data_IF_214976827422
#
_entry.id   IF_214976827422
#
_cell.length_a   1.000
_cell.length_b   1.000
_cell.length_c   1.000
_cell.angle_alpha   90.00
_cell.angle_beta   90.00
_cell.angle_gamma   90.00
#
_symmetry.space_group_name_H-M   'P 1'
#
loop_
_entity.id
_entity.type
_entity.pdbx_description
1 polymer ?
#
# COMPACT_ATOMS: atom_id res chain seq x y z
N UNK A 1 45.94 -1.67 -33.34
CA UNK A 1 46.14 -1.42 -32.41
C UNK A 1 46.28 -0.32 -31.77
N UNK A 2 45.50 0.39 -30.80
CA UNK A 2 45.05 1.43 -30.09
C UNK A 2 45.91 2.76 -30.35
N UNK A 3 45.50 4.26 -30.36
CA UNK A 3 44.29 4.69 -29.08
C UNK A 3 44.35 6.04 -29.59
N UNK A 4 42.99 6.04 -29.21
CA UNK A 4 42.74 8.17 -28.48
C UNK A 4 43.54 9.75 -29.05
N UNK A 5 41.96 9.85 -29.34
CA UNK A 5 41.86 11.52 -29.27
C UNK A 5 42.39 12.61 -29.89
N UNK A 6 42.08 14.05 -30.27
CA UNK A 6 40.88 14.65 -29.72
C UNK A 6 40.27 15.31 -30.64
N UNK A 7 39.67 16.25 -30.29
CA UNK A 7 38.04 16.82 -31.02
C UNK A 7 38.57 18.10 -31.22
N UNK A 8 38.16 19.53 -32.08
CA UNK A 8 37.00 20.25 -31.71
C UNK A 8 36.37 20.72 -32.80
N UNK A 9 34.88 21.00 -31.80
CA UNK A 9 34.19 20.90 -32.94
C UNK A 9 34.00 23.09 -32.48
N UNK A 10 33.45 23.42 -33.50
CA UNK A 10 32.45 24.96 -32.93
C UNK A 10 31.01 24.82 -33.38
N UNK A 11 30.26 25.25 -32.35
CA UNK A 11 28.90 26.29 -32.59
C UNK A 11 27.99 25.95 -32.78
N UNK A 12 27.00 25.60 -32.07
CA UNK A 12 25.91 26.09 -31.66
C UNK A 12 25.44 26.59 -30.20
N UNK A 13 25.40 27.81 -29.89
CA UNK A 13 25.70 28.30 -28.54
C UNK A 13 23.38 28.25 -27.96
N UNK A 14 22.74 27.41 -27.35
CA UNK A 14 21.81 27.95 -26.36
C UNK A 14 22.05 28.41 -25.21
N UNK A 15 22.09 29.46 -25.22
CA UNK A 15 21.62 30.62 -23.43
C UNK A 15 21.22 29.37 -22.85
N UNK A 16 21.84 28.96 -21.90
CA UNK A 16 21.44 28.35 -20.15
C UNK A 16 21.33 29.46 -18.99
N UNK A 17 19.92 29.47 -19.35
CA UNK A 17 19.43 30.29 -18.08
C UNK A 17 20.27 29.84 -16.53
N UNK A 18 21.16 30.18 -15.87
CA UNK A 18 21.99 29.85 -15.04
C UNK A 18 21.23 30.38 -14.01
N UNK A 19 19.58 29.66 -13.25
CA UNK A 19 19.12 29.48 -11.75
C UNK A 19 18.33 28.49 -12.02
N UNK A 20 18.05 27.40 -10.68
CA UNK A 20 17.44 26.60 -10.47
C UNK A 20 16.37 26.62 -9.58
N UNK A 21 14.86 27.11 -10.30
CA UNK A 21 13.21 27.39 -9.65
C UNK A 21 13.38 26.16 -8.93
N UNK A 22 13.74 25.93 -7.67
CA UNK A 22 12.84 24.93 -7.19
C UNK A 22 12.04 23.94 -7.82
N UNK A 23 12.06 22.79 -7.77
CA UNK A 23 12.28 21.19 -7.44
C UNK A 23 10.71 21.20 -7.37
N UNK A 24 9.89 20.50 -8.42
CA UNK A 24 8.88 20.07 -9.41
C UNK A 24 9.67 18.33 -9.11
N UNK A 25 9.26 17.54 -8.72
CA UNK A 25 9.41 16.30 -9.45
C UNK A 25 8.59 16.20 -10.28
N UNK A 26 9.35 15.75 -11.15
CA UNK A 26 9.38 15.31 -13.04
C UNK A 26 8.54 13.55 -11.98
N UNK A 27 7.13 13.36 -12.29
CA UNK A 27 6.42 12.49 -11.95
C UNK A 27 6.10 11.71 -13.63
N UNK A 28 6.38 10.40 -13.33
CA UNK A 28 7.00 9.41 -14.60
C UNK A 28 5.73 9.39 -14.97
N UNK A 29 5.06 8.70 -15.88
CA UNK A 29 4.17 8.43 -16.69
C UNK A 29 3.81 7.25 -16.06
N UNK A 30 4.57 6.01 -15.85
CA UNK A 30 4.20 5.24 -14.84
C UNK A 30 3.81 5.10 -13.51
N UNK A 31 4.23 6.39 -12.72
CA UNK A 31 3.77 6.65 -11.37
C UNK A 31 2.15 7.36 -11.64
N UNK A 32 1.72 8.17 -12.96
CA UNK A 32 0.71 9.15 -13.37
C UNK A 32 -0.26 7.61 -13.48
N UNK A 33 -0.07 6.88 -13.70
CA UNK A 33 -0.98 5.72 -14.33
C UNK A 33 -1.32 5.17 -12.73
N UNK A 34 -0.37 4.28 -12.02
CA UNK A 34 -0.64 4.04 -10.83
C UNK A 34 -1.30 4.98 -9.79
N UNK A 35 -1.07 6.11 -9.89
CA UNK A 35 -1.68 7.18 -9.32
C UNK A 35 -3.02 6.46 -9.34
N UNK A 36 -3.91 6.88 -10.13
CA UNK A 36 -4.88 6.75 -11.02
C UNK A 36 -5.44 5.63 -10.62
N UNK A 37 -4.83 4.32 -10.41
CA UNK A 37 -4.93 2.68 -10.06
C UNK A 37 -5.70 3.00 -8.61
N UNK A 38 -4.70 4.21 -8.19
CA UNK A 38 -5.19 4.17 -6.34
C UNK A 38 -5.83 5.04 -5.63
N UNK A 39 -6.03 5.92 -6.56
CA UNK A 39 -7.99 6.72 -6.31
C UNK A 39 -8.60 5.84 -6.30
N UNK A 40 -9.13 5.61 -7.88
CA UNK A 40 -9.82 4.47 -7.88
C UNK A 40 -10.17 2.57 -7.55
N UNK A 41 -9.82 2.44 -6.63
CA UNK A 41 -9.62 1.14 -6.60
C UNK A 41 -10.47 -0.15 -6.82
N UNK A 42 -11.89 0.59 -6.88
CA UNK A 42 -12.91 -0.57 -7.22
C UNK A 42 -12.86 -0.61 -9.14
N UNK A 43 -12.26 0.43 -9.64
CA UNK A 43 -13.23 0.82 -10.99
C UNK A 43 -12.22 -0.42 -12.09
N UNK A 44 -12.40 -1.20 -13.28
CA UNK A 44 -11.93 -1.87 -13.73
C UNK A 44 -11.04 -0.88 -14.94
N UNK A 45 -11.31 0.11 -15.32
CA UNK A 45 -11.02 1.23 -16.11
C UNK A 45 -9.43 1.61 -16.33
N UNK A 46 -9.29 2.34 -15.29
CA UNK A 46 -7.55 2.52 -15.04
C UNK A 46 -6.65 1.17 -15.17
N UNK A 47 -6.97 0.48 -14.87
CA UNK A 47 -6.31 -0.82 -14.09
C UNK A 47 -6.08 -1.29 -15.50
N UNK A 48 -7.23 -1.19 -16.92
CA UNK A 48 -7.16 -1.78 -18.52
C UNK A 48 -6.14 -0.64 -19.22
N UNK A 49 -6.52 0.51 -18.88
CA UNK A 49 -5.42 1.79 -19.61
C UNK A 49 -4.20 1.17 -19.18
N UNK A 50 -3.64 1.26 -17.72
CA UNK A 50 -2.39 0.56 -17.37
C UNK A 50 -2.42 -0.52 -18.00
N UNK A 51 -2.94 -1.63 -18.75
CA UNK A 51 -2.58 -3.02 -18.75
C UNK A 51 -2.03 -2.65 -20.15
N UNK A 52 -2.87 -1.92 -20.81
CA UNK A 52 -2.08 -1.44 -22.49
C UNK A 52 -1.25 -0.53 -22.47
N UNK A 53 -0.52 0.35 -21.33
CA UNK A 53 0.56 1.00 -21.20
C UNK A 53 1.21 -0.30 -21.20
N UNK A 54 1.59 -0.62 -20.33
CA UNK A 54 1.82 -2.40 -19.91
C UNK A 54 2.97 -2.59 -21.32
N UNK A 55 1.73 -3.26 -21.86
CA UNK A 55 1.77 -4.03 -23.34
C UNK A 55 2.77 -2.83 -24.40
N UNK A 56 2.37 -1.25 -24.39
CA UNK A 56 3.46 -0.57 -25.11
C UNK A 56 4.83 -0.75 -24.95
N UNK A 57 4.73 -0.55 -23.16
CA UNK A 57 6.09 -0.69 -22.70
C UNK A 57 6.83 -1.89 -22.96
N UNK A 58 6.11 -3.20 -23.71
CA UNK A 58 6.47 -4.33 -23.49
C UNK A 58 6.15 -5.38 -22.25
N UNK A 59 5.98 -5.23 -21.07
CA UNK A 59 5.51 -5.40 -20.38
C UNK A 59 4.43 -6.47 -20.30
N UNK A 60 4.19 -7.64 -21.64
CA UNK A 60 3.25 -8.14 -21.90
C UNK A 60 2.38 -9.24 -20.52
N UNK A 61 3.59 -9.68 -19.58
CA UNK A 61 2.99 -10.37 -19.00
C UNK A 61 2.39 -10.00 -17.72
N UNK A 62 2.69 -8.88 -17.72
CA UNK A 62 2.08 -8.01 -16.70
C UNK A 62 0.99 -7.30 -17.03
N UNK A 63 0.48 -6.86 -18.52
CA UNK A 63 -0.60 -6.46 -18.69
C UNK A 63 -1.78 -8.02 -19.55
N UNK A 64 -1.19 -9.24 -19.45
CA UNK A 64 -1.96 -10.22 -19.50
C UNK A 64 -2.57 -10.70 -18.12
N UNK A 65 -1.69 -10.84 -16.98
CA UNK A 65 -1.59 -10.77 -15.30
C UNK A 65 -2.78 -10.04 -15.25
N UNK A 66 -3.17 -8.58 -15.10
CA UNK A 66 -4.12 -7.55 -15.16
C UNK A 66 -5.35 -8.18 -15.53
N UNK A 67 -5.36 -8.16 -16.78
CA UNK A 67 -6.45 -8.56 -17.63
C UNK A 67 -7.51 -9.70 -17.36
N UNK A 68 -6.22 -10.76 -17.12
CA UNK A 68 -6.87 -12.35 -16.22
C UNK A 68 -7.25 -12.13 -15.16
N UNK A 69 -7.08 -11.52 -14.47
CA UNK A 69 -7.33 -11.37 -13.02
C UNK A 69 -8.82 -10.98 -13.07
N UNK A 70 -8.81 -9.39 -14.18
CA UNK A 70 -10.02 -9.13 -13.59
C UNK A 70 -11.52 -9.78 -15.05
N UNK A 71 -10.90 -10.71 -15.89
CA UNK A 71 -11.53 -11.07 -16.42
C UNK A 71 -12.61 -12.92 -15.77
N UNK A 72 -11.51 -13.02 -14.76
CA UNK A 72 -12.02 -14.45 -14.02
C UNK A 72 -12.84 -13.90 -12.32
N UNK A 73 -12.54 -12.47 -12.12
CA UNK A 73 -12.88 -12.15 -11.03
C UNK A 73 -12.00 -12.98 -9.56
N UNK A 74 -10.69 -13.35 -9.85
CA UNK A 74 -9.58 -14.10 -9.26
C UNK A 74 -9.49 -13.36 -8.14
N UNK A 75 -8.89 -14.04 -7.12
CA UNK A 75 -8.81 -13.47 -5.15
C UNK A 75 -7.57 -14.48 -5.33
N UNK A 76 -5.80 -13.96 -5.43
CA UNK A 76 -5.31 -14.68 -5.00
C UNK A 76 -4.37 -14.39 -3.89
N UNK A 77 -4.24 -15.21 -2.64
CA UNK A 77 -3.74 -14.79 -1.56
C UNK A 77 -2.19 -15.30 -1.37
N UNK A 78 -0.96 -14.52 -1.71
CA UNK A 78 0.22 -15.13 -1.09
C UNK A 78 0.96 -14.95 0.19
N UNK A 79 1.59 -16.05 0.91
CA UNK A 79 1.80 -16.06 2.41
C UNK A 79 3.60 -15.73 2.23
N UNK A 80 4.13 -15.16 2.90
CA UNK A 80 5.72 -14.83 2.66
C UNK A 80 6.48 -16.20 2.51
N UNK A 81 6.43 -17.46 3.78
CA UNK A 81 7.13 -18.51 3.32
C UNK A 81 6.54 -19.71 2.21
N UNK A 82 6.10 -19.20 1.36
CA UNK A 82 5.57 -19.53 0.48
C UNK A 82 6.27 -19.15 -0.77
N UNK A 83 6.91 -19.28 -1.40
CA UNK A 83 7.55 -18.93 -3.00
C UNK A 83 6.52 -19.41 -3.82
N UNK A 84 5.23 -18.74 -4.54
CA UNK A 84 3.98 -18.84 -5.06
C UNK A 84 4.83 -19.70 -6.56
N UNK A 85 4.68 -20.96 -7.36
CA UNK A 85 4.53 -21.48 -8.25
C UNK A 85 3.48 -20.27 -9.76
N UNK A 86 2.92 -19.12 -9.06
CA UNK A 86 2.52 -18.24 -9.57
C UNK A 86 3.48 -17.67 -10.30
N UNK A 87 3.48 -17.46 -11.85
CA UNK A 87 4.51 -16.56 -12.37
C UNK A 87 3.70 -15.08 -11.97
N UNK A 88 4.18 -14.75 -11.08
CA UNK A 88 3.67 -12.72 -10.63
C UNK A 88 4.61 -12.18 -11.71
N UNK A 89 4.04 -11.13 -12.41
CA UNK A 89 4.90 -10.49 -13.07
C UNK A 89 6.33 -9.47 -12.30
N UNK A 90 7.32 -9.12 -12.95
CA UNK A 90 8.44 -8.37 -12.50
C UNK A 90 7.66 -7.46 -11.63
N UNK A 91 7.60 -6.31 -12.67
CA UNK A 91 7.04 -5.10 -12.37
C UNK A 91 5.97 -5.10 -10.82
N UNK A 92 5.76 -6.12 -10.65
CA UNK A 92 4.50 -6.27 -9.01
C UNK A 92 5.37 -6.23 -8.37
N UNK A 93 6.73 -6.82 -8.35
CA UNK A 93 7.60 -6.95 -7.12
C UNK A 93 8.26 -5.69 -7.13
N UNK A 94 7.46 -4.31 -7.51
CA UNK A 94 8.44 -3.16 -7.07
C UNK A 94 7.40 -2.51 -5.36
N UNK A 95 7.07 -3.86 -5.15
CA UNK A 95 6.89 -3.79 -3.16
C UNK A 95 8.51 -4.45 -3.40
N UNK A 96 9.27 -4.09 -3.33
CA UNK A 96 10.91 -4.11 -2.40
C UNK A 96 10.25 -4.57 -1.04
N UNK A 97 9.21 -5.73 -0.39
CA UNK A 97 8.61 -6.49 0.61
C UNK A 97 10.24 -7.23 0.62
N UNK A 98 11.20 -6.31 1.50
CA UNK A 98 12.18 -7.39 1.41
C UNK A 98 11.52 -8.53 2.54
N UNK A 99 11.92 -10.25 1.90
CA UNK A 99 10.79 -10.95 2.41
C UNK A 99 10.92 -11.35 3.91
N UNK A 100 11.23 -10.51 4.54
CA UNK A 100 11.06 -10.74 6.13
C UNK A 100 10.18 -9.97 6.69
N UNK A 101 9.42 -9.17 6.03
CA UNK A 101 8.76 -7.99 7.05
C UNK A 101 6.93 -8.37 7.09
N UNK A 102 6.62 -8.99 5.67
CA UNK A 102 5.11 -8.48 5.50
C UNK A 102 4.86 -10.26 5.21
N UNK A 103 3.57 -10.85 5.74
CA UNK A 103 3.38 -12.44 6.62
C UNK A 103 2.36 -12.73 5.43
N UNK A 104 1.40 -11.61 4.88
CA UNK A 104 0.80 -12.31 3.14
C UNK A 104 0.55 -11.15 2.65
N UNK A 105 -0.37 -11.30 1.63
CA UNK A 105 -0.55 -9.78 0.49
C UNK A 105 -1.68 -10.83 -0.28
N UNK A 106 -2.64 -10.19 -0.85
CA UNK A 106 -3.86 -10.63 -1.10
C UNK A 106 -3.85 -9.91 -2.86
N UNK A 107 -3.83 -10.29 -3.33
CA UNK A 107 -4.16 -9.58 -4.95
C UNK A 107 -5.45 -9.86 -6.08
N UNK A 108 -5.99 -8.99 -5.94
CA UNK A 108 -7.71 -8.47 -6.51
C UNK A 108 -7.07 -7.86 -8.00
N UNK A 109 -7.36 -8.46 -9.31
CA UNK A 109 -7.82 -7.36 -10.40
C UNK A 109 -6.30 -6.72 -10.60
N UNK A 110 -5.76 -7.90 -10.48
CA UNK A 110 -3.98 -7.37 -11.18
C UNK A 110 -3.06 -6.82 -9.97
N UNK A 111 -3.48 -6.34 -8.52
CA UNK A 111 -2.67 -5.43 -7.73
C UNK A 111 -3.04 -6.22 -6.36
N UNK A 112 -2.14 -5.77 -5.38
CA UNK A 112 -2.57 -5.81 -3.96
C UNK A 112 -3.64 -4.98 -3.63
N UNK A 113 -4.31 -5.80 -2.68
CA UNK A 113 -5.69 -5.33 -2.07
C UNK A 113 -5.84 -5.20 -0.48
N UNK A 114 -5.25 -6.17 0.02
CA UNK A 114 -4.74 -6.52 1.17
C UNK A 114 -3.60 -6.73 1.54
N UNK A 115 -3.13 -6.26 2.34
CA UNK A 115 -1.92 -6.49 3.04
C UNK A 115 -1.99 -6.59 4.61
N UNK A 116 -1.40 -8.27 5.25
CA UNK A 116 -0.46 -8.34 6.91
C UNK A 116 0.38 -8.27 6.48
N UNK A 117 0.91 -7.27 8.02
CA UNK A 117 2.13 -7.01 8.25
C UNK A 117 2.31 -6.51 9.55
N UNK A 118 3.20 -6.44 10.43
CA UNK A 118 3.70 -5.89 11.41
C UNK A 118 3.53 -4.77 11.56
N UNK A 119 2.86 -3.99 12.54
CA UNK A 119 2.73 -2.40 13.09
C UNK A 119 3.85 -1.90 12.60
N UNK A 120 5.58 -2.21 13.04
CA UNK A 120 6.90 -1.56 12.33
C UNK A 120 6.60 -1.47 11.34
N UNK A 121 6.50 -2.34 10.81
CA UNK A 121 6.74 -2.59 8.97
C UNK A 121 5.40 -2.03 8.41
N UNK A 122 4.58 -1.85 8.73
CA UNK A 122 3.41 -0.72 8.05
C UNK A 122 3.59 1.14 8.09
N UNK A 123 4.55 1.22 9.44
CA UNK A 123 4.71 2.72 9.34
C UNK A 123 6.04 2.97 8.65
N UNK A 124 6.33 1.91 8.41
CA UNK A 124 7.91 2.02 7.32
C UNK A 124 7.17 2.22 5.81
N UNK A 125 6.44 1.29 5.73
CA UNK A 125 6.34 0.57 4.26
C UNK A 125 4.78 1.02 3.60
N UNK A 126 3.91 1.61 4.48
CA UNK A 126 2.50 2.46 4.11
C UNK A 126 2.96 3.67 2.72
N UNK A 127 3.39 4.35 3.11
CA UNK A 127 3.62 5.41 1.79
C UNK A 127 4.06 4.94 0.58
N UNK A 128 4.92 3.74 0.61
CA UNK A 128 6.07 3.36 -0.83
C UNK A 128 4.65 2.43 -1.38
N UNK A 129 3.57 1.60 -0.42
CA UNK A 129 2.60 0.45 -0.66
C UNK A 129 1.81 1.63 -1.29
N UNK A 130 1.02 2.37 -0.71
CA UNK A 130 -0.83 3.04 -0.99
C UNK A 130 -0.03 3.94 -2.67
N UNK A 131 1.06 3.66 -2.75
CA UNK A 131 1.40 5.30 -4.00
C UNK A 131 1.24 3.71 -5.48
N UNK A 132 1.63 2.22 -4.98
CA UNK A 132 1.86 1.32 -6.16
C UNK A 132 0.87 0.44 -6.06
N UNK A 133 -0.21 0.42 -5.12
CA UNK A 133 -1.00 -0.50 -4.86
C UNK A 133 -2.48 0.10 -4.11
N UNK A 134 -4.29 -0.38 -4.74
CA UNK A 134 -5.13 0.42 -4.25
C UNK A 134 -5.57 -1.09 -3.31
N UNK A 135 -4.75 -0.32 -2.18
CA UNK A 135 -5.12 -0.99 -1.34
C UNK A 135 -6.09 -0.61 0.06
N UNK A 136 -7.16 -1.59 0.31
CA UNK A 136 -8.19 -1.66 0.93
C UNK A 136 -8.66 -1.97 2.06
N UNK A 137 -7.27 -2.98 2.46
CA UNK A 137 -7.76 -3.50 3.83
C UNK A 137 -5.85 -3.40 4.39
N UNK A 138 -5.66 -3.32 5.53
CA UNK A 138 -4.62 -3.54 6.45
C UNK A 138 -4.85 -4.54 7.54
N UNK A 139 -4.15 -5.30 7.97
CA UNK A 139 -4.22 -6.28 9.29
C UNK A 139 -3.02 -6.41 10.01
N UNK A 140 -2.89 -5.99 11.37
CA UNK A 140 -1.49 -6.02 11.85
C UNK A 140 -1.13 -7.38 12.70
N UNK A 141 -0.72 -7.99 12.51
CA UNK A 141 -0.02 -9.49 12.45
C UNK A 141 0.16 -9.49 14.33
N UNK A 142 0.48 -8.25 14.98
CA UNK A 142 1.63 -8.18 15.87
C UNK A 142 0.47 -7.14 16.93
N UNK A 143 -0.75 -7.16 16.62
CA UNK A 143 -1.71 -5.95 17.07
C UNK A 143 -3.22 -6.85 17.20
N UNK A 144 -4.01 -6.56 18.27
CA UNK A 144 -5.45 -6.80 18.54
C UNK A 144 -5.92 -6.14 19.25
N UNK A 145 -7.05 -5.89 19.04
CA UNK A 145 -8.49 -5.19 19.77
C UNK A 145 -8.03 -5.41 21.30
N UNK A 146 -8.05 -5.09 22.25
CA UNK A 146 -8.06 -5.32 23.80
C UNK A 146 -9.93 -6.21 24.21
N UNK A 147 -9.61 -7.27 24.70
CA UNK A 147 -10.93 -7.66 25.02
C UNK A 147 -11.47 -7.20 26.38
N UNK A 148 -12.48 -6.84 26.46
CA UNK A 148 -13.53 -5.75 27.88
C UNK A 148 -14.50 -7.07 28.13
N UNK A 149 -14.35 -7.42 29.41
CA UNK A 149 -15.46 -8.42 29.78
C UNK A 149 -14.99 -9.66 30.25
N UNK A 150 -15.94 -10.39 31.13
CA UNK A 150 -15.46 -11.76 30.78
C UNK A 150 -15.56 -12.51 29.53
N UNK A 151 -14.58 -13.72 29.87
CA UNK A 151 -14.09 -14.52 28.15
C UNK A 151 -15.08 -14.95 27.54
N UNK A 152 -16.57 -15.34 27.93
CA UNK A 152 -17.76 -15.57 27.69
C UNK A 152 -18.79 -14.75 26.48
N UNK A 153 -18.84 -13.66 27.12
CA UNK A 153 -19.13 -12.23 26.69
C UNK A 153 -18.85 -10.78 26.73
N UNK A 154 -17.21 -10.82 26.18
CA UNK A 154 -16.26 -10.34 25.93
C UNK A 154 -16.62 -9.23 24.74
N UNK A 155 -16.65 -7.81 24.86
CA UNK A 155 -16.81 -6.72 23.70
C UNK A 155 -14.69 -6.20 23.38
N UNK A 156 -14.92 -5.67 22.46
CA UNK A 156 -13.59 -5.48 22.08
C UNK A 156 -13.31 -3.99 21.67
N UNK A 157 -11.91 -3.20 22.02
CA UNK A 157 -11.45 -1.98 21.88
C UNK A 157 -10.42 -2.00 21.50
N UNK A 158 -9.61 -1.51 20.22
CA UNK A 158 -8.80 -0.36 20.35
C UNK A 158 -7.87 0.89 21.31
N UNK A 159 -9.07 1.04 22.01
CA UNK A 159 -8.57 1.62 23.24
C UNK A 159 -8.38 1.20 24.33
N UNK A 160 -6.88 1.03 24.76
CA UNK A 160 -6.48 0.31 26.60
C UNK A 160 -6.83 1.63 27.55
N UNK A 161 -8.11 0.93 28.74
CA UNK A 161 -8.12 2.03 29.67
C UNK A 161 -6.58 2.35 30.64
N UNK A 162 -6.13 1.13 30.92
CA UNK A 162 -4.83 1.55 31.65
C UNK A 162 -3.47 1.29 30.90
N UNK A 163 -2.68 1.41 31.32
CA UNK A 163 -1.03 1.33 30.69
C UNK A 163 -0.61 0.09 31.13
N UNK A 164 -0.52 -0.64 30.37
CA UNK A 164 0.13 -2.10 30.76
C UNK A 164 1.98 -1.67 31.48
N UNK A 165 2.27 -2.72 32.42
CA UNK A 165 3.80 -2.66 32.82
C UNK A 165 4.59 -2.84 31.74
N UNK A 166 4.30 -3.43 30.51
CA UNK A 166 4.78 -4.19 29.56
C UNK A 166 4.72 -4.48 28.43
N UNK A 167 5.05 -3.94 27.26
CA UNK A 167 4.41 -4.10 25.76
C UNK A 167 3.60 -5.88 25.54
N UNK A 168 2.36 -5.35 25.21
CA UNK A 168 1.89 -6.58 24.72
C UNK A 168 0.94 -6.00 23.24
N UNK A 169 0.68 -7.25 22.30
CA UNK A 169 -0.19 -6.99 21.40
C UNK A 169 -1.61 -6.41 21.40
N UNK A 170 -2.02 -5.33 22.91
CA UNK A 170 -2.81 -4.83 23.11
C UNK A 170 -2.29 -3.26 22.69
N UNK A 171 -1.24 -3.18 23.01
CA UNK A 171 -0.89 -1.99 22.51
C UNK A 171 -0.13 -1.42 21.39
N UNK A 172 -0.91 -0.39 20.63
CA UNK A 172 -0.58 0.51 20.00
C UNK A 172 0.74 1.27 19.80
N UNK A 173 1.61 0.67 19.25
CA UNK A 173 2.73 2.07 19.11
C UNK A 173 2.32 3.53 19.06
N UNK A 174 3.19 4.46 19.04
CA UNK A 174 2.82 5.61 19.54
C UNK A 174 2.43 5.79 17.86
N UNK A 175 2.98 5.62 17.14
CA UNK A 175 2.69 5.92 15.31
C UNK A 175 1.82 5.98 15.15
N UNK A 176 0.83 4.73 15.62
CA UNK A 176 -0.21 4.25 15.92
C UNK A 176 -1.10 4.80 16.46
N UNK A 177 -1.37 5.41 17.34
CA UNK A 177 -1.98 5.98 18.64
C UNK A 177 -2.44 7.08 18.02
N UNK A 178 -2.09 7.99 17.08
CA UNK A 178 -2.43 9.23 16.09
C UNK A 178 -3.90 8.71 14.95
N UNK A 179 -4.14 7.46 15.32
CA UNK A 179 -4.94 6.79 13.96
C UNK A 179 -6.64 6.84 14.96
N UNK A 180 -6.30 7.18 16.22
CA UNK A 180 -6.95 6.65 17.43
C UNK A 180 -7.64 8.30 17.73
N UNK A 181 -6.99 8.93 17.77
CA UNK A 181 -6.86 10.80 17.94
C UNK A 181 -8.48 11.57 17.80
N UNK A 182 -9.16 10.91 16.60
CA UNK A 182 -10.41 11.59 16.56
C UNK A 182 -11.50 10.37 16.60
N UNK A 183 -11.25 9.22 17.10
CA UNK A 183 -11.96 8.20 16.88
C UNK A 183 -12.20 8.61 18.69
N UNK A 184 -13.90 8.33 18.80
CA UNK A 184 -14.54 8.18 20.20
C UNK A 184 -13.64 6.72 20.71
N UNK A 185 -13.75 7.34 22.15
CA UNK A 185 -12.19 6.09 23.43
C UNK A 185 -13.63 5.05 23.70
N UNK A 186 -14.68 5.00 23.79
CA UNK A 186 -15.39 4.63 24.42
C UNK A 186 -16.32 3.30 22.90
N UNK A 187 -15.74 3.61 22.18
CA UNK A 187 -16.11 2.35 20.75
C UNK A 187 -16.06 1.08 21.65
N UNK A 188 -16.88 0.31 21.31
CA UNK A 188 -16.74 -1.52 21.19
C UNK A 188 -17.67 -1.97 20.38
N UNK A 189 -16.97 -3.37 20.14
CA UNK A 189 -17.23 -3.86 18.98
C UNK A 189 -17.99 -5.50 20.17
N UNK A 190 -18.63 -6.16 19.10
CA UNK A 190 -19.52 -7.13 19.93
C UNK A 190 -18.59 -8.38 18.93
N UNK A 191 -17.24 -8.03 17.93
CA UNK A 191 -16.66 -9.35 18.22
C UNK A 191 -15.24 -8.80 17.33
N UNK A 192 -14.04 -9.23 17.68
CA UNK A 192 -13.27 -9.25 16.98
C UNK A 192 -12.77 -8.65 15.58
N UNK A 193 -13.45 -9.62 14.61
CA UNK A 193 -13.87 -9.02 13.45
C UNK A 193 -14.27 -7.47 12.74
N UNK A 194 -15.43 -7.01 13.65
CA UNK A 194 -15.47 -6.06 13.79
C UNK A 194 -14.93 -5.16 14.26
N UNK A 195 -13.91 -5.29 15.39
CA UNK A 195 -12.99 -4.55 15.78
C UNK A 195 -11.33 -4.41 14.56
N UNK A 196 -11.42 -5.45 14.11
CA UNK A 196 -10.24 -5.06 13.16
C UNK A 196 -10.75 -4.70 11.80
N UNK A 197 -12.29 -5.04 11.48
CA UNK A 197 -12.46 -4.14 10.14
C UNK A 197 -12.63 -2.58 10.34
N UNK A 198 -12.80 -2.13 11.27
CA UNK A 198 -12.93 -0.73 11.67
C UNK A 198 -11.65 -0.18 12.17
N UNK A 199 -10.30 -0.46 12.34
CA UNK A 199 -9.11 -0.59 12.40
C UNK A 199 -8.36 -0.65 11.37
N UNK A 200 -8.65 -1.12 10.61
CA UNK A 200 -8.28 -1.55 9.07
C UNK A 200 -8.51 -0.55 7.94
N UNK A 201 -10.10 -0.33 8.26
CA UNK A 201 -10.18 1.37 7.91
C UNK A 201 -9.61 2.67 8.13
N UNK A 202 -9.20 2.79 9.52
CA UNK A 202 -8.16 3.76 10.13
C UNK A 202 -6.65 3.69 9.48
N UNK A 203 -6.24 2.50 9.16
CA UNK A 203 -4.87 2.37 8.79
C UNK A 203 -4.84 2.41 7.45
N UNK A 204 -6.14 2.19 6.24
CA UNK A 204 -6.32 2.50 5.09
C UNK A 204 -5.89 3.87 4.70
N UNK A 205 -7.32 4.44 5.29
CA UNK A 205 -7.43 6.43 5.42
C UNK A 205 -6.00 7.00 5.72
N UNK A 206 -5.18 6.45 6.78
CA UNK A 206 -3.66 7.14 6.72
C UNK A 206 -2.78 6.72 5.56
N UNK A 207 -2.55 5.56 5.44
CA UNK A 207 -1.70 5.30 3.63
C UNK A 207 -1.76 5.95 2.79
N UNK A 208 -3.52 5.70 2.82
CA UNK A 208 -4.02 6.91 1.33
C UNK A 208 -3.34 8.15 2.00
N UNK A 209 -3.16 8.76 2.99
CA UNK A 209 -3.33 10.19 3.25
C UNK A 209 -1.83 10.36 3.11
N UNK A 210 -1.16 9.55 3.66
CA UNK A 210 0.71 9.51 3.75
C UNK A 210 1.05 9.27 2.13
N UNK A 211 -0.03 8.68 0.99
CA UNK A 211 0.30 8.63 -0.90
C UNK A 211 -0.21 9.54 -1.49
N UNK A 212 -1.10 11.08 -0.90
CA UNK A 212 -1.62 11.66 -1.09
C UNK A 212 -2.99 11.91 -1.97
N UNK A 213 -3.48 10.75 -1.56
CA UNK A 213 -4.75 10.09 -2.28
C UNK A 213 -6.29 10.37 -1.14
N UNK A 214 -7.74 10.39 -2.07
CA UNK A 214 -8.32 10.94 -1.46
C UNK A 214 -9.09 9.71 -0.87
N UNK A 215 -9.89 9.93 0.48
CA UNK A 215 -10.40 9.10 1.72
C UNK A 215 -11.05 7.77 0.68
N UNK A 216 -11.37 7.02 0.68
CA UNK A 216 -11.58 5.60 0.19
C UNK A 216 -12.98 5.17 1.07
N UNK A 217 -12.98 5.30 1.91
CA UNK A 217 -14.42 5.32 2.73
C UNK A 217 -14.92 6.59 2.78
N UNK A 218 -16.39 6.59 2.26
CA UNK A 218 -17.01 7.88 2.47
C UNK A 218 -17.72 8.08 4.01
N UNK A 219 -17.40 9.41 4.29
CA UNK A 219 -17.51 9.73 6.04
C UNK A 219 -19.09 9.03 6.20
N UNK A 220 -19.39 7.72 6.81
CA UNK A 220 -20.81 7.70 7.50
C UNK A 220 -20.60 8.70 8.68
N UNK A 221 -21.60 9.94 8.36
CA UNK A 221 -21.96 10.95 9.76
C UNK A 221 -22.72 10.55 10.31
#
# INVERSE_FOLDING_TARGET
>A
MALLSEFPNPKLTYVVCRSPCKDTPLVTEHESFLRIVCEYPDEDTPRLIFADWLEDQGELASAEFIRAQILRGEVTQVVSHIRPEIAIPHFLYSIDVDQQNVSSVTYKRGFVCSISLTSRCFLEAAPSLFTKHPITEVFLTDKRPNPIGPRDNCRYSWFRRFPAQFESCYDLPDGLKVLLSGANPSVLFETEAQAHEWFSKLCVEQGRKLADLPSYYRHDS
#
